data_IF_554123181511
#
_entry.id   IF_554123181511
#
_cell.length_a   1.000
_cell.length_b   1.000
_cell.length_c   1.000
_cell.angle_alpha   90.00
_cell.angle_beta   90.00
_cell.angle_gamma   90.00
#
_symmetry.space_group_name_H-M   'P 1'
#
loop_
_entity.id
_entity.type
_entity.pdbx_description
1 polymer ?
#
# COMPACT_ATOMS: atom_id res chain seq x y z
N UNK A 1 -19.58 17.26 -8.42
CA UNK A 1 -20.40 15.88 -9.05
C UNK A 1 -20.38 15.47 -10.74
N UNK A 2 -20.34 14.61 -11.19
CA UNK A 2 -20.21 14.29 -12.41
C UNK A 2 -21.24 13.01 -13.08
N UNK A 3 -21.48 12.76 -13.66
CA UNK A 3 -22.08 11.54 -14.39
C UNK A 3 -20.92 10.52 -15.31
N UNK A 4 -19.79 10.91 -15.14
CA UNK A 4 -18.56 9.68 -15.53
C UNK A 4 -18.71 8.75 -14.21
N UNK A 5 -19.23 7.85 -14.10
CA UNK A 5 -18.98 7.00 -12.81
C UNK A 5 -18.02 5.97 -13.05
N UNK A 6 -17.09 6.41 -11.88
CA UNK A 6 -15.99 5.17 -11.99
C UNK A 6 -15.69 4.14 -10.72
N UNK A 7 -15.82 3.03 -10.64
CA UNK A 7 -15.54 2.25 -9.82
C UNK A 7 -14.23 1.35 -9.84
N UNK A 8 -13.28 1.74 -8.80
CA UNK A 8 -11.61 1.81 -8.19
C UNK A 8 -12.06 0.11 -7.86
N UNK A 9 -10.91 -0.58 -8.71
CA UNK A 9 -10.91 -1.96 -8.52
C UNK A 9 -8.83 -1.47 -8.24
N UNK A 10 -8.59 -2.94 -7.65
CA UNK A 10 -7.34 -3.07 -7.19
C UNK A 10 -5.91 -2.60 -8.30
N UNK A 11 -6.64 -3.01 -9.11
CA UNK A 11 -5.14 -3.20 -10.57
C UNK A 11 -6.17 -2.36 -11.34
N UNK A 12 -7.30 -2.28 -11.89
CA UNK A 12 -7.49 -0.92 -12.46
C UNK A 12 -9.26 -0.25 -12.04
N UNK A 13 -9.16 0.83 -12.18
CA UNK A 13 -10.08 1.26 -12.72
C UNK A 13 -11.67 1.05 -13.52
N UNK A 14 -12.94 0.70 -13.23
CA UNK A 14 -13.96 0.54 -14.46
C UNK A 14 -14.75 1.62 -14.60
N UNK A 15 -14.87 2.17 -15.85
CA UNK A 15 -15.41 2.87 -16.26
C UNK A 15 -16.61 2.64 -17.18
N UNK A 16 -17.70 2.86 -16.64
CA UNK A 16 -18.98 2.02 -17.85
C UNK A 16 -19.54 2.83 -18.62
N UNK A 17 -19.49 4.77 -18.72
CA UNK A 17 -19.79 5.13 -19.27
C UNK A 17 -18.65 6.12 -19.91
N UNK A 18 -17.30 5.51 -20.24
CA UNK A 18 -16.47 6.06 -21.04
C UNK A 18 -16.03 4.90 -22.22
N UNK A 19 -15.59 5.06 -23.29
CA UNK A 19 -15.04 3.55 -24.03
C UNK A 19 -13.82 3.70 -24.40
N UNK A 20 -12.76 4.54 -23.38
CA UNK A 20 -11.08 4.39 -23.65
C UNK A 20 -10.26 3.62 -22.13
N UNK A 21 -9.01 3.02 -22.95
CA UNK A 21 -8.88 2.43 -21.86
C UNK A 21 -7.37 3.06 -21.81
N UNK A 22 -6.91 3.68 -20.65
CA UNK A 22 -5.99 4.43 -19.92
C UNK A 22 -4.97 3.98 -19.30
N UNK A 23 -3.59 3.96 -19.58
CA UNK A 23 -2.59 3.22 -18.56
C UNK A 23 -2.10 4.70 -17.42
N UNK A 24 -1.28 4.32 -15.92
CA UNK A 24 -1.45 5.08 -15.05
C UNK A 24 0.09 5.57 -15.68
N UNK A 25 0.17 6.84 -15.46
CA UNK A 25 1.20 7.34 -16.02
C UNK A 25 2.69 7.51 -15.29
N UNK A 26 2.50 6.84 -14.30
CA UNK A 26 3.59 6.19 -12.96
C UNK A 26 4.11 5.00 -13.75
N UNK A 27 3.57 4.31 -14.80
CA UNK A 27 4.13 3.20 -15.06
C UNK A 27 4.83 3.82 -16.29
N UNK A 28 6.29 4.20 -16.54
CA UNK A 28 7.11 4.33 -17.69
C UNK A 28 7.25 3.77 -18.93
N UNK A 29 7.61 2.49 -18.47
CA UNK A 29 7.51 1.37 -19.86
C UNK A 29 6.96 1.46 -20.58
N UNK A 30 7.05 1.60 -21.80
CA UNK A 30 5.89 1.55 -22.45
C UNK A 30 5.90 0.29 -23.81
N UNK A 31 6.72 -0.85 -23.02
CA UNK A 31 6.28 -2.06 -23.93
C UNK A 31 5.27 -2.93 -23.03
N UNK A 32 5.20 -2.14 -21.52
CA UNK A 32 4.46 -2.91 -20.30
C UNK A 32 3.51 -2.01 -20.46
N UNK A 33 2.82 -0.69 -20.89
CA UNK A 33 1.94 -0.28 -21.27
C UNK A 33 1.01 -1.12 -22.27
N UNK A 34 1.79 -0.95 -23.43
CA UNK A 34 1.11 -1.58 -24.40
C UNK A 34 0.69 -2.82 -23.97
N UNK A 35 1.25 -3.95 -23.33
CA UNK A 35 1.03 -5.33 -22.97
C UNK A 35 -0.18 -5.20 -21.88
N UNK A 36 0.00 -4.23 -21.16
CA UNK A 36 -1.15 -3.69 -20.26
C UNK A 36 -2.62 -3.44 -21.03
N UNK A 37 -2.80 -2.72 -22.24
CA UNK A 37 -3.62 -2.32 -22.94
C UNK A 37 -4.32 -3.05 -23.81
N UNK A 38 -3.11 -3.90 -24.17
CA UNK A 38 -3.32 -5.09 -25.33
C UNK A 38 -4.68 -6.21 -24.31
N UNK A 39 -3.98 -6.52 -22.93
CA UNK A 39 -4.56 -7.46 -22.04
C UNK A 39 -6.10 -7.13 -21.67
N UNK A 40 -6.07 -5.68 -21.01
CA UNK A 40 -7.38 -5.45 -20.81
C UNK A 40 -8.34 -5.25 -21.79
N UNK A 41 -7.96 -4.86 -23.46
CA UNK A 41 -8.81 -4.97 -24.26
C UNK A 41 -9.53 -6.44 -24.66
N UNK A 42 -8.63 -7.59 -24.66
CA UNK A 42 -8.91 -8.73 -24.63
C UNK A 42 -9.61 -9.18 -23.39
N UNK A 43 -9.91 -9.06 -22.28
CA UNK A 43 -10.73 -9.20 -21.05
C UNK A 43 -11.72 -8.60 -20.58
N UNK A 44 -11.74 -7.07 -21.48
CA UNK A 44 -12.65 -6.37 -20.68
C UNK A 44 -13.77 -6.07 -21.60
N UNK A 45 -15.27 -5.69 -20.97
CA UNK A 45 -16.49 -5.81 -22.39
C UNK A 45 -15.87 -4.55 -23.23
N UNK A 46 -16.14 -4.92 -24.81
CA UNK A 46 -16.45 -3.73 -25.74
C UNK A 46 -17.27 -2.69 -25.28
N UNK A 47 -16.59 -1.64 -25.53
CA UNK A 47 -17.32 -0.62 -25.67
C UNK A 47 -17.49 0.53 -24.57
N UNK A 48 -16.75 -0.23 -22.92
CA UNK A 48 -16.13 0.40 -21.92
C UNK A 48 -15.02 0.61 -21.56
N UNK A 49 -15.00 1.35 -20.37
CA UNK A 49 -13.79 2.18 -20.54
C UNK A 49 -13.23 1.65 -19.13
N UNK A 50 -11.45 1.84 -18.98
CA UNK A 50 -10.64 0.87 -18.05
C UNK A 50 -9.51 1.98 -17.75
N UNK A 51 -8.96 2.04 -16.29
CA UNK A 51 -7.97 2.71 -16.04
C UNK A 51 -6.75 1.91 -15.69
N UNK A 52 -5.84 1.20 -15.84
CA UNK A 52 -4.70 0.71 -15.36
C UNK A 52 -3.96 1.53 -14.38
N UNK A 53 -3.95 0.87 -13.04
CA UNK A 53 -3.18 1.54 -11.82
C UNK A 53 -1.79 0.51 -11.78
N UNK A 54 -1.05 1.45 -11.53
CA UNK A 54 0.38 1.01 -11.34
C UNK A 54 0.35 -0.05 -10.35
N UNK A 55 0.01 -0.21 -9.59
CA UNK A 55 -0.46 -1.46 -8.88
C UNK A 55 -0.35 -3.10 -9.65
N UNK A 56 -1.38 -2.66 -11.25
CA UNK A 56 -1.38 -3.55 -11.86
C UNK A 56 -0.24 -3.92 -12.74
N UNK A 57 0.90 -3.14 -12.82
CA UNK A 57 2.23 -3.02 -13.45
C UNK A 57 2.91 -4.70 -13.02
N UNK A 58 3.36 -5.17 -14.14
CA UNK A 58 3.86 -6.77 -14.49
C UNK A 58 2.81 -7.71 -13.58
N UNK A 59 1.46 -7.49 -13.68
CA UNK A 59 0.72 -8.53 -12.85
C UNK A 59 0.03 -9.38 -14.14
N UNK A 60 -0.57 -10.39 -14.11
CA UNK A 60 -0.84 -11.43 -15.23
C UNK A 60 -2.16 -10.60 -15.53
N UNK A 61 -2.53 -11.77 -16.64
CA UNK A 61 -4.08 -11.84 -16.54
C UNK A 61 -5.26 -12.21 -15.73
N UNK A 62 -5.04 -13.03 -15.35
CA UNK A 62 -5.55 -13.69 -14.27
C UNK A 62 -5.92 -12.88 -12.91
N UNK A 63 -5.24 -12.09 -12.42
CA UNK A 63 -5.02 -10.79 -11.57
C UNK A 63 -6.38 -9.84 -11.69
N UNK A 64 -6.01 -9.53 -13.17
CA UNK A 64 -6.83 -8.66 -13.75
C UNK A 64 -8.54 -9.03 -13.85
N UNK A 65 -8.38 -10.34 -14.20
CA UNK A 65 -10.18 -11.17 -14.63
C UNK A 65 -11.04 -11.13 -13.33
N UNK A 66 -9.76 -11.72 -11.93
CA UNK A 66 -10.62 -10.71 -10.84
C UNK A 66 -11.17 -10.01 -10.78
N UNK A 67 -10.22 -8.53 -10.71
CA UNK A 67 -10.65 -7.30 -10.02
C UNK A 67 -12.03 -7.04 -11.50
N UNK A 68 -11.91 -7.53 -12.67
CA UNK A 68 -13.18 -7.46 -13.58
C UNK A 68 -13.86 -7.82 -13.55
N UNK A 69 -13.99 -9.08 -12.88
CA UNK A 69 -15.10 -10.02 -12.22
C UNK A 69 -15.67 -9.41 -10.86
N UNK A 70 -15.09 -8.89 -10.17
CA UNK A 70 -15.71 -7.40 -8.71
C UNK A 70 -16.33 -6.49 -9.14
N UNK A 71 -15.95 -5.97 -10.10
CA UNK A 71 -16.45 -4.46 -10.97
C UNK A 71 -17.69 -4.46 -11.66
N UNK A 72 -17.78 -5.98 -12.63
CA UNK A 72 -18.44 -6.00 -13.47
C UNK A 72 -20.03 -6.18 -12.75
N UNK A 73 -19.71 -7.25 -11.73
CA UNK A 73 -20.87 -7.56 -10.71
C UNK A 73 -21.53 -6.55 -10.13
N UNK A 74 -20.55 -5.72 -9.40
CA UNK A 74 -20.82 -4.19 -8.63
C UNK A 74 -21.26 -3.30 -9.70
N UNK A 75 -21.09 -2.90 -10.53
CA UNK A 75 -21.74 -2.35 -11.41
C UNK A 75 -23.21 -3.07 -12.13
N UNK A 76 -23.29 -4.02 -12.32
CA UNK A 76 -24.93 -4.75 -12.58
C UNK A 76 -25.45 -4.73 -11.50
N UNK A 77 -24.80 -5.07 -10.15
CA UNK A 77 -26.11 -4.96 -8.67
C UNK A 77 -26.65 -2.90 -9.07
N UNK A 78 -25.71 -2.34 -9.32
CA UNK A 78 -26.12 -0.53 -9.20
C UNK A 78 -26.97 -0.16 -10.53
N UNK A 79 -26.52 -1.07 -11.18
CA UNK A 79 -27.62 -0.54 -12.83
C UNK A 79 -28.94 -0.85 -12.04
N UNK A 80 -29.14 -2.60 -11.64
CA UNK A 80 -29.92 -3.02 -10.79
C UNK A 80 -30.97 -2.29 -9.53
N UNK A 81 -30.53 -2.05 -8.85
CA UNK A 81 -30.48 -1.04 -7.88
C UNK A 81 -31.42 0.19 -8.06
N UNK A 82 -30.52 0.94 -9.42
CA UNK A 82 -31.18 2.34 -9.71
C UNK A 82 -32.34 2.26 -10.39
N UNK A 83 -33.05 1.31 -10.88
CA UNK A 83 -33.78 0.99 -11.96
C UNK A 83 -35.04 0.70 -10.54
N UNK A 84 -35.05 0.49 -8.89
CA UNK A 84 -35.80 -0.23 -8.34
C UNK A 84 -35.67 0.62 -7.38
N UNK A 85 -34.81 1.92 -7.37
CA UNK A 85 -35.29 2.47 -5.90
C UNK A 85 -35.64 4.18 -6.52
N UNK A 86 -36.41 3.98 -6.12
CA UNK A 86 -37.19 6.06 -5.66
C UNK A 86 -35.98 7.28 -5.91
N UNK A 87 -36.28 8.40 -6.60
CA UNK A 87 -35.02 9.13 -7.03
C UNK A 87 -34.86 9.86 -5.81
N UNK A 88 -33.22 10.52 -5.61
CA UNK A 88 -32.39 11.08 -4.62
C UNK A 88 -32.13 9.65 -3.58
N UNK A 89 -32.00 8.65 -3.87
CA UNK A 89 -31.55 7.85 -2.65
C UNK A 89 -30.41 7.10 -2.91
N UNK A 90 -29.25 6.59 -1.60
CA UNK A 90 -27.97 6.27 -1.88
C UNK A 90 -28.14 5.20 -2.34
N UNK A 91 -27.26 5.06 -3.66
CA UNK A 91 -27.37 3.71 -4.22
C UNK A 91 -25.53 3.00 -3.93
N UNK A 92 -25.02 3.27 -4.03
CA UNK A 92 -23.55 2.91 -3.42
C UNK A 92 -23.07 3.80 -2.18
N UNK A 93 -22.33 3.12 -1.37
CA UNK A 93 -22.09 3.47 -0.55
C UNK A 93 -20.20 2.94 -0.68
N UNK A 94 -19.16 3.95 -0.43
CA UNK A 94 -17.94 3.05 -0.40
C UNK A 94 -17.01 2.43 0.02
N UNK A 95 -16.45 1.11 -0.16
CA UNK A 95 -15.97 -0.08 0.67
C UNK A 95 -15.27 0.57 2.46
N UNK A 96 -15.67 -0.19 2.94
CA UNK A 96 -15.47 0.25 4.53
C UNK A 96 -14.06 -0.57 4.55
N UNK A 97 -13.25 0.06 5.58
CA UNK A 97 -11.82 -0.55 5.97
C UNK A 97 -11.59 -1.77 5.72
N UNK A 98 -12.58 -3.12 5.77
CA UNK A 98 -12.81 -4.56 6.02
C UNK A 98 -13.06 -4.70 4.36
N UNK A 99 -14.06 -4.15 3.46
CA UNK A 99 -14.49 -4.40 2.68
C UNK A 99 -13.21 -4.32 1.20
N UNK A 100 -12.41 -3.53 1.83
CA UNK A 100 -11.40 -2.83 1.11
C UNK A 100 -9.97 -3.58 1.35
N UNK A 101 -9.81 -4.18 2.69
CA UNK A 101 -9.08 -4.40 2.92
C UNK A 101 -9.06 -6.06 2.12
N UNK A 102 -10.18 -6.76 1.96
CA UNK A 102 -10.33 -7.96 0.99
C UNK A 102 -10.08 -8.16 -0.18
N UNK A 103 -10.94 -7.09 -0.36
CA UNK A 103 -10.46 -6.58 -2.09
C UNK A 103 -9.32 -6.37 -2.53
N UNK A 104 -7.94 -5.77 -1.61
CA UNK A 104 -6.83 -5.01 -1.90
C UNK A 104 -6.08 -6.05 -0.98
N UNK A 105 -6.32 -6.27 -0.13
CA UNK A 105 -5.15 -7.46 0.56
C UNK A 105 -4.96 -8.78 0.71
N UNK A 106 -6.14 -9.22 -0.05
CA UNK A 106 -6.46 -10.92 -0.02
C UNK A 106 -5.75 -11.37 -1.76
N UNK A 107 -4.70 -12.08 -1.30
CA UNK A 107 -3.84 -12.41 -3.05
C UNK A 107 -4.20 -13.95 -2.72
N UNK A 108 -3.31 -14.22 -3.53
CA UNK A 108 -3.33 -16.08 -3.72
C UNK A 108 -2.57 -16.91 -2.66
N UNK A 109 -1.77 -16.00 -2.09
CA UNK A 109 -0.85 -16.54 -0.72
C UNK A 109 -1.61 -16.52 0.43
N UNK A 110 -2.56 -15.19 0.26
CA UNK A 110 -3.41 -15.64 2.21
C UNK A 110 -4.32 -16.55 1.97
N UNK A 111 -3.77 -17.77 2.95
CA UNK A 111 -4.72 -18.77 3.59
C UNK A 111 -5.88 -18.15 4.10
N UNK A 112 -6.14 -17.34 5.36
CA UNK A 112 -7.60 -17.19 6.07
C UNK A 112 -7.40 -15.71 6.48
N UNK A 113 -8.60 -14.95 6.25
CA UNK A 113 -9.08 -13.86 7.05
C UNK A 113 -9.79 -14.50 8.22
N UNK A 114 -9.77 -13.95 9.14
CA UNK A 114 -9.63 -14.48 11.02
C UNK A 114 -10.28 -12.81 11.14
N UNK A 115 -11.51 -12.87 11.68
CA UNK A 115 -12.77 -11.88 12.11
C UNK A 115 -13.49 -12.33 13.66
N UNK A 116 -13.20 -11.24 14.29
CA UNK A 116 -13.06 -11.81 16.15
C UNK A 116 -15.01 -11.13 16.34
N UNK A 117 -15.36 -10.26 15.38
CA UNK A 117 -16.71 -9.76 15.82
C UNK A 117 -17.95 -10.65 14.83
N UNK A 118 -19.48 -11.19 15.17
CA UNK A 118 -19.74 -11.62 14.83
C UNK A 118 -20.44 -10.80 13.40
N UNK A 119 -20.78 -9.51 13.76
CA UNK A 119 -21.53 -8.70 12.75
C UNK A 119 -20.55 -8.56 11.68
N UNK A 120 -19.29 -8.21 11.57
CA UNK A 120 -18.56 -7.98 10.82
C UNK A 120 -18.17 -9.48 10.01
N UNK A 121 -18.16 -10.81 10.89
CA UNK A 121 -18.39 -11.98 9.84
C UNK A 121 -19.28 -12.24 8.98
N UNK A 122 -20.44 -11.83 9.62
CA UNK A 122 -21.54 -11.77 8.52
C UNK A 122 -21.78 -10.63 7.27
N UNK A 123 -21.39 -9.58 7.52
CA UNK A 123 -20.67 -8.31 6.52
C UNK A 123 -20.02 -9.20 5.54
N UNK A 124 -18.90 -9.83 5.76
CA UNK A 124 -17.65 -10.17 5.02
C UNK A 124 -18.42 -11.47 4.18
N UNK A 125 -18.54 -12.59 4.70
CA UNK A 125 -19.69 -13.45 3.96
C UNK A 125 -20.56 -12.63 3.08
N UNK A 126 -21.57 -11.94 3.55
CA UNK A 126 -22.21 -11.50 2.42
C UNK A 126 -21.78 -10.63 0.93
N UNK A 127 -20.60 -9.95 1.57
CA UNK A 127 -19.48 -9.29 0.70
C UNK A 127 -18.93 -10.18 -0.52
N UNK A 128 -18.64 -11.14 0.43
CA UNK A 128 -17.65 -12.56 -0.93
C UNK A 128 -19.32 -13.12 -1.47
N UNK A 129 -20.30 -13.38 -1.28
CA UNK A 129 -21.20 -14.08 -2.02
C UNK A 129 -21.17 -13.20 -3.56
N UNK A 130 -21.64 -11.47 -3.09
CA UNK A 130 -21.95 -11.08 -4.10
C UNK A 130 -21.06 -10.79 -4.99
N UNK A 131 -19.80 -10.13 -4.30
CA UNK A 131 -18.40 -9.80 -5.44
C UNK A 131 -17.19 -11.08 -5.28
N UNK A 132 -17.14 -11.60 -4.15
CA UNK A 132 -15.50 -12.31 -4.37
C UNK A 132 -15.94 -13.77 -3.48
N UNK A 133 -16.24 -14.64 -4.68
CA UNK A 133 -16.73 -15.53 -4.02
C UNK A 133 -15.80 -16.82 -3.65
N UNK A 134 -14.46 -16.90 -4.25
CA UNK A 134 -13.40 -17.70 -3.98
C UNK A 134 -12.43 -17.04 -2.99
N UNK A 135 -13.25 -16.42 -1.95
CA UNK A 135 -12.83 -15.74 -0.72
C UNK A 135 -13.73 -16.55 0.70
N UNK A 136 -15.06 -16.62 0.10
CA UNK A 136 -16.09 -17.13 0.84
C UNK A 136 -15.57 -18.03 2.04
N UNK A 137 -14.69 -19.40 1.72
CA UNK A 137 -14.86 -20.39 2.59
C UNK A 137 -13.65 -20.10 3.05
N UNK A 138 -12.49 -19.41 3.27
CA UNK A 138 -11.57 -18.47 3.95
C UNK A 138 -12.05 -17.56 4.60
N UNK A 139 -13.09 -17.27 5.10
CA UNK A 139 -13.74 -16.36 6.18
C UNK A 139 -13.72 -16.97 7.21
N UNK A 140 -12.55 -16.76 8.91
CA UNK A 140 -13.07 -17.26 9.69
C UNK A 140 -13.45 -16.89 10.96
N UNK A 141 -14.33 -16.66 11.74
CA UNK A 141 -15.35 -16.57 13.04
C UNK A 141 -14.05 -16.81 14.25
N UNK A 142 -13.20 -16.11 14.48
CA UNK A 142 -12.62 -16.36 15.63
C UNK A 142 -13.38 -15.98 17.40
N UNK A 143 -13.18 -16.87 17.76
CA UNK A 143 -14.30 -17.45 18.83
C UNK A 143 -13.55 -17.81 20.55
N UNK A 144 -12.03 -16.97 20.05
CA UNK A 144 -11.17 -17.84 21.33
C UNK A 144 -11.48 -17.15 22.49
N UNK A 145 -11.07 -17.12 23.93
CA UNK A 145 -11.42 -16.29 25.04
C UNK A 145 -9.85 -14.71 24.83
N UNK A 146 -8.88 -14.69 23.99
CA UNK A 146 -8.31 -14.12 24.71
C UNK A 146 -7.99 -13.13 23.59
N UNK A 147 -7.93 -12.29 23.82
CA UNK A 147 -7.55 -10.90 22.16
C UNK A 147 -7.69 -11.74 21.13
N UNK A 148 -7.76 -11.39 19.48
CA UNK A 148 -6.91 -11.80 18.35
C UNK A 148 -5.85 -11.50 18.18
N UNK A 149 -5.60 -10.08 18.06
CA UNK A 149 -4.29 -9.75 18.31
C UNK A 149 -2.90 -10.50 19.31
N UNK A 150 -3.31 -10.80 20.03
CA UNK A 150 -2.77 -11.34 21.18
C UNK A 150 -2.65 -13.10 21.20
N UNK A 151 -3.51 -13.65 20.86
CA UNK A 151 -3.50 -15.04 20.03
C UNK A 151 -2.66 -15.65 19.32
N UNK A 152 -2.66 -14.51 18.03
CA UNK A 152 -1.12 -14.35 16.61
C UNK A 152 0.18 -13.89 16.80
N UNK A 153 0.02 -13.59 18.38
CA UNK A 153 1.10 -12.68 18.46
C UNK A 153 1.36 -11.32 17.52
N UNK A 154 0.35 -10.59 17.25
CA UNK A 154 0.66 -9.81 16.29
C UNK A 154 0.53 -8.41 17.25
N UNK A 155 -0.09 -8.63 18.10
CA UNK A 155 0.08 -7.39 19.21
C UNK A 155 1.49 -6.59 19.74
N UNK A 156 2.50 -7.48 19.94
CA UNK A 156 3.36 -7.75 20.34
C UNK A 156 4.25 -6.80 19.28
N UNK A 157 4.01 -7.25 18.09
CA UNK A 157 4.78 -6.35 16.54
C UNK A 157 4.06 -5.52 16.59
N UNK A 158 3.05 -4.71 16.48
CA UNK A 158 2.42 -3.74 16.37
C UNK A 158 3.05 -2.89 17.66
N UNK A 159 3.82 -3.13 18.93
CA UNK A 159 3.56 -2.46 19.80
C UNK A 159 4.92 -2.17 20.10
N UNK A 160 5.85 -3.15 19.47
CA UNK A 160 7.23 -2.77 19.07
C UNK A 160 7.49 -1.66 17.17
N UNK A 161 6.66 -1.99 16.60
CA UNK A 161 6.49 -1.52 15.35
C UNK A 161 6.28 -0.39 15.68
N UNK A 162 5.31 0.48 16.40
CA UNK A 162 5.10 1.83 17.29
C UNK A 162 5.43 2.25 18.16
N UNK A 163 7.16 1.39 18.59
CA UNK A 163 7.91 2.29 19.68
C UNK A 163 8.60 3.36 19.04
N UNK A 164 8.76 4.66 19.81
CA UNK A 164 9.91 5.58 19.31
C UNK A 164 10.93 5.02 19.15
N UNK A 165 11.72 4.04 19.18
CA UNK A 165 13.24 3.20 18.92
C UNK A 165 12.41 2.35 18.24
N UNK A 166 12.75 1.92 17.05
CA UNK A 166 13.27 1.27 16.55
C UNK A 166 14.35 0.47 16.32
N UNK A 167 14.35 -0.95 16.07
CA UNK A 167 15.39 -1.75 16.18
C UNK A 167 16.21 -2.25 15.29
N UNK A 168 17.35 -1.77 14.69
CA UNK A 168 17.94 -2.68 13.22
C UNK A 168 18.24 -3.88 13.31
N UNK A 169 18.33 -4.83 12.50
CA UNK A 169 19.02 -6.03 12.24
C UNK A 169 20.31 -6.61 12.45
N UNK A 170 20.86 -5.39 12.41
CA UNK A 170 22.28 -5.16 12.33
C UNK A 170 22.98 -4.60 14.58
N UNK A 171 21.81 -4.44 15.32
CA UNK A 171 21.92 -4.04 16.35
C UNK A 171 21.75 -2.19 16.49
N UNK A 172 22.04 -1.46 15.21
CA UNK A 172 21.45 -0.37 15.34
C UNK A 172 20.38 0.19 15.38
N UNK A 173 19.64 1.40 14.98
CA UNK A 173 18.34 1.79 15.68
C UNK A 173 17.64 2.75 14.77
N UNK A 174 16.30 3.40 14.71
CA UNK A 174 16.06 4.24 14.45
C UNK A 174 15.41 5.29 15.57
N UNK A 175 15.52 6.32 15.43
CA UNK A 175 14.20 6.82 16.16
C UNK A 175 13.61 8.17 15.88
N UNK A 176 12.04 7.47 15.94
CA UNK A 176 10.88 8.51 15.40
C UNK A 176 10.38 9.61 16.61
N UNK A 177 10.84 10.79 16.15
CA UNK A 177 10.31 12.01 16.97
C UNK A 177 9.18 12.86 15.98
N UNK A 178 7.89 12.67 16.50
CA UNK A 178 6.50 13.72 16.11
C UNK A 178 6.62 15.13 16.72
N UNK A 179 6.88 16.26 16.13
CA UNK A 179 6.78 17.71 16.58
C UNK A 179 5.89 18.73 15.96
N UNK A 180 5.13 19.06 16.49
CA UNK A 180 4.24 20.46 15.99
C UNK A 180 4.43 20.39 14.30
N UNK A 181 5.35 20.43 13.35
CA UNK A 181 5.34 21.24 12.07
C UNK A 181 5.87 19.77 11.08
N UNK A 182 6.66 18.85 11.95
CA UNK A 182 7.30 18.12 11.60
C UNK A 182 8.02 16.48 11.71
N UNK A 183 8.53 14.91 11.13
CA UNK A 183 9.10 14.44 11.98
C UNK A 183 10.18 14.62 11.78
N UNK A 184 11.10 14.19 13.32
CA UNK A 184 12.22 13.52 12.56
C UNK A 184 12.48 12.42 13.07
N UNK A 185 13.51 11.71 12.12
CA UNK A 185 14.09 10.49 12.17
C UNK A 185 15.53 10.22 12.57
N UNK A 186 15.64 9.75 13.52
CA UNK A 186 17.47 9.78 13.43
C UNK A 186 18.15 8.50 13.89
N UNK A 187 19.16 8.12 12.96
CA UNK A 187 19.83 6.74 12.61
C UNK A 187 20.78 6.97 13.26
N UNK A 188 21.07 5.50 14.80
CA UNK A 188 21.77 5.46 15.48
C UNK A 188 22.40 3.97 15.09
N UNK A 189 23.85 3.59 15.12
CA UNK A 189 24.94 2.69 15.25
C UNK A 189 24.36 1.66 16.18
N UNK A 190 24.13 2.08 17.42
CA UNK A 190 23.79 1.35 18.92
C UNK A 190 24.79 0.21 18.81
N UNK A 191 24.39 -0.98 19.12
CA UNK A 191 25.64 -2.11 19.58
C UNK A 191 26.29 -2.61 18.33
N UNK A 192 26.41 -1.74 17.32
CA UNK A 192 26.76 -2.37 16.01
C UNK A 192 28.08 -1.46 15.70
N UNK A 193 28.98 -2.47 16.17
CA UNK A 193 30.66 -2.57 16.21
C UNK A 193 30.65 -3.29 15.45
N UNK A 194 31.28 -2.82 14.01
CA UNK A 194 31.65 -3.67 13.05
C UNK A 194 32.96 -4.09 13.08
N UNK A 195 33.76 -5.71 13.04
CA UNK A 195 34.98 -5.52 12.98
C UNK A 195 35.75 -5.23 11.58
N UNK A 196 34.97 -4.50 10.26
CA UNK A 196 35.69 -4.00 9.63
C UNK A 196 35.63 -2.70 9.49
N UNK A 197 35.84 -1.93 8.39
CA UNK A 197 36.06 -0.13 7.92
C UNK A 197 34.42 0.52 8.97
N UNK A 198 34.81 1.70 9.34
CA UNK A 198 34.12 2.37 10.16
C UNK A 198 32.75 2.98 8.70
N UNK A 199 33.75 3.63 7.83
CA UNK A 199 32.84 4.08 6.96
C UNK A 199 31.83 2.82 6.38
N UNK A 200 32.43 1.29 5.65
CA UNK A 200 31.25 0.45 5.53
C UNK A 200 30.33 0.12 6.20
N UNK A 201 30.96 0.36 7.61
CA UNK A 201 29.28 -0.14 8.54
C UNK A 201 28.84 0.85 9.18
N UNK A 202 29.05 2.41 8.41
CA UNK A 202 28.01 3.18 8.76
C UNK A 202 27.09 3.19 7.43
N UNK A 203 28.04 3.15 5.95
CA UNK A 203 26.50 3.31 5.24
C UNK A 203 26.26 1.59 5.01
N UNK A 204 26.39 0.63 5.37
CA UNK A 204 25.68 -0.57 5.89
C UNK A 204 24.56 -0.06 7.35
N UNK A 205 24.61 0.44 7.75
CA UNK A 205 23.08 0.62 8.97
C UNK A 205 22.60 1.97 8.83
N UNK A 206 23.39 2.87 7.79
CA UNK A 206 22.21 3.94 6.98
C UNK A 206 21.20 3.16 5.82
N UNK A 207 21.78 2.13 4.98
CA UNK A 207 21.25 1.27 4.25
C UNK A 207 20.27 0.20 4.94
N UNK A 208 20.17 0.05 5.91
CA UNK A 208 19.13 -1.03 6.91
C UNK A 208 17.91 0.01 7.08
N UNK A 209 18.57 1.54 8.10
CA UNK A 209 17.94 2.16 8.31
C UNK A 209 17.38 2.98 6.86
N UNK A 210 17.28 3.01 6.24
CA UNK A 210 16.27 3.99 4.81
C UNK A 210 15.42 2.41 4.44
N UNK A 211 15.42 1.33 4.70
CA UNK A 211 14.30 0.17 4.66
C UNK A 211 13.34 0.41 5.36
N UNK A 212 14.03 0.75 7.17
CA UNK A 212 13.13 0.59 8.32
C UNK A 212 12.49 1.91 7.86
N UNK A 213 13.03 3.19 7.66
CA UNK A 213 12.34 4.94 7.47
C UNK A 213 11.43 4.21 6.36
N UNK A 214 11.31 3.86 5.69
CA UNK A 214 10.32 3.94 4.55
C UNK A 214 9.28 2.81 4.83
N UNK A 215 9.75 1.76 5.78
CA UNK A 215 8.86 0.65 6.30
C UNK A 215 7.45 1.76 6.99
N UNK A 216 8.29 2.06 8.09
CA UNK A 216 7.68 2.94 8.99
C UNK A 216 6.32 3.79 8.97
N UNK A 217 7.40 5.23 7.79
CA UNK A 217 6.53 5.66 7.14
C UNK A 217 4.74 4.99 6.90
N UNK A 218 4.86 4.17 5.86
CA UNK A 218 3.72 3.25 5.70
C UNK A 218 2.90 2.98 6.63
N UNK A 219 3.57 2.25 7.49
CA UNK A 219 2.85 1.36 8.70
C UNK A 219 2.36 2.54 10.07
N UNK A 220 3.08 3.54 10.30
CA UNK A 220 2.00 4.40 11.26
C UNK A 220 1.32 5.75 9.88
N UNK A 221 1.06 6.01 8.75
CA UNK A 221 0.72 6.09 8.03
C UNK A 221 1.36 8.23 8.12
N UNK A 222 2.56 7.98 8.23
CA UNK A 222 3.33 9.73 8.67
C UNK A 222 3.01 10.05 7.10
N UNK A 223 2.99 11.33 7.74
CA UNK A 223 2.69 12.41 6.36
C UNK A 223 3.03 13.52 6.73
N UNK A 224 3.25 14.86 6.14
CA UNK A 224 3.48 16.10 6.29
C UNK A 224 5.25 16.18 5.81
N UNK A 225 5.95 17.02 6.69
CA UNK A 225 7.66 17.27 6.11
C UNK A 225 7.88 16.36 7.40
N UNK A 226 9.17 15.79 6.68
CA UNK A 226 10.42 14.58 7.23
C UNK A 226 11.12 14.91 7.17
N UNK A 227 12.17 14.71 7.90
CA UNK A 227 13.33 14.90 8.24
C UNK A 227 14.24 13.83 8.72
N UNK A 228 15.32 13.30 8.33
CA UNK A 228 15.70 12.04 8.11
C UNK A 228 17.66 12.51 8.55
N UNK A 229 17.81 12.45 9.45
CA UNK A 229 19.24 11.90 10.06
C UNK A 229 19.94 10.97 9.86
N UNK A 230 20.39 10.78 9.33
CA UNK A 230 21.24 9.55 8.75
C UNK A 230 22.66 10.16 9.68
N UNK A 231 23.49 8.58 9.93
CA UNK A 231 24.68 8.49 10.70
C UNK A 231 25.83 9.06 9.40
N UNK A 232 26.69 10.64 9.58
CA UNK A 232 27.66 11.22 9.25
C UNK A 232 28.53 9.86 8.08
N UNK A 233 28.44 10.27 6.41
CA UNK A 233 29.13 9.62 5.92
C UNK A 233 30.36 10.62 5.48
N UNK A 234 31.76 10.58 5.23
CA UNK A 234 32.92 10.65 4.58
C UNK A 234 33.36 10.91 3.06
N UNK A 235 32.03 9.93 2.66
CA UNK A 235 32.05 9.92 1.00
C UNK A 235 31.08 10.21 0.23
N UNK A 236 31.34 11.43 -0.76
CA UNK A 236 30.04 11.96 -1.35
C UNK A 236 28.97 10.55 -2.45
N UNK A 237 30.01 9.19 -2.89
CA UNK A 237 29.70 8.01 -3.24
C UNK A 237 28.65 7.63 -2.07
N UNK A 238 28.90 7.34 -1.06
CA UNK A 238 27.97 6.70 -0.09
C UNK A 238 26.55 7.62 0.41
N UNK A 239 27.12 8.83 0.23
CA UNK A 239 25.48 10.27 -0.04
C UNK A 239 24.73 9.58 -1.17
N UNK A 240 25.10 9.44 -2.21
CA UNK A 240 24.56 8.81 -3.32
C UNK A 240 23.83 7.42 -3.24
N UNK A 241 25.05 6.68 -2.75
CA UNK A 241 24.37 5.37 -2.78
C UNK A 241 22.75 5.18 -1.71
N UNK A 242 22.84 5.91 -0.74
CA UNK A 242 21.66 6.31 0.47
C UNK A 242 20.58 6.88 -0.25
N UNK A 243 20.97 8.11 -0.81
CA UNK A 243 19.89 8.65 -1.77
C UNK A 243 19.32 7.95 -2.89
N UNK A 244 19.84 6.85 -3.63
CA UNK A 244 19.35 6.08 -4.62
C UNK A 244 18.93 5.54 -4.04
N UNK A 245 19.15 4.78 -2.46
CA UNK A 245 18.64 3.55 -1.72
C UNK A 245 16.93 4.01 -1.62
N UNK A 246 16.73 5.10 -1.16
CA UNK A 246 15.93 6.03 -0.63
C UNK A 246 14.52 5.97 -1.74
N UNK A 247 15.11 6.39 -3.00
CA UNK A 247 14.32 7.07 -4.10
C UNK A 247 13.63 6.10 -4.50
N UNK A 248 14.52 4.29 -4.42
CA UNK A 248 13.86 3.01 -4.81
C UNK A 248 13.00 2.79 -4.10
N UNK A 249 13.12 2.71 -2.77
CA UNK A 249 12.38 1.98 -1.76
C UNK A 249 11.20 2.91 -1.20
N UNK A 250 11.47 4.35 -1.85
CA UNK A 250 9.68 5.16 -2.22
C UNK A 250 8.90 5.22 -3.34
N UNK A 251 9.53 4.22 -3.99
CA UNK A 251 8.72 3.64 -5.38
C UNK A 251 7.33 2.88 -5.14
N UNK A 252 7.29 2.34 -4.16
CA UNK A 252 6.32 1.21 -3.77
C UNK A 252 5.54 1.91 -3.06
N UNK A 253 5.70 3.22 -2.38
CA UNK A 253 4.63 3.85 -1.92
C UNK A 253 3.39 4.51 -2.51
N UNK A 254 1.96 4.02 -1.76
CA UNK A 254 0.84 4.64 -2.86
C UNK A 254 0.94 6.57 -2.48
N UNK A 255 1.34 6.70 -1.40
CA UNK A 255 1.52 8.02 -0.74
C UNK A 255 2.53 8.80 -2.32
N UNK A 256 1.91 10.58 -2.04
CA UNK A 256 3.06 10.99 -3.35
C UNK A 256 3.98 11.34 -2.23
N UNK A 257 5.67 11.47 -2.21
CA UNK A 257 6.42 11.71 -1.94
C UNK A 257 7.47 12.75 -2.53
N UNK A 258 7.64 13.79 -2.14
CA UNK A 258 9.23 14.82 -2.92
C UNK A 258 10.59 14.51 -1.36
N UNK A 259 11.15 14.39 -2.57
CA UNK A 259 12.54 14.03 -1.26
C UNK A 259 13.58 15.04 -1.76
N UNK A 260 14.35 16.08 -1.20
CA UNK A 260 15.32 16.39 -1.39
C UNK A 260 16.74 16.03 -1.15
N UNK A 261 18.16 16.20 -2.12
CA UNK A 261 19.29 15.67 -2.05
C UNK A 261 19.83 15.62 -0.46
N UNK A 262 20.69 14.59 0.11
CA UNK A 262 21.15 15.00 1.04
C UNK A 262 21.50 16.37 1.57
N UNK A 263 21.75 16.98 2.28
CA UNK A 263 22.57 18.37 2.82
C UNK A 263 23.45 18.67 2.64
N UNK A 264 24.65 19.74 3.15
CA UNK A 264 25.62 19.36 3.44
C UNK A 264 25.72 19.04 5.32
N UNK A 265 24.54 19.49 6.09
CA UNK A 265 24.58 19.12 7.21
C UNK A 265 24.14 17.46 7.24
N UNK A 266 24.14 16.61 6.37
CA UNK A 266 23.43 15.15 6.54
C UNK A 266 22.56 14.79 6.31
N UNK A 267 21.60 16.24 6.27
CA UNK A 267 20.10 15.51 6.22
C UNK A 267 19.93 15.43 5.20
N UNK A 268 18.31 14.52 4.79
CA UNK A 268 17.29 14.28 4.41
C UNK A 268 15.83 14.68 4.32
N UNK A 269 15.72 15.95 3.79
CA UNK A 269 14.43 16.50 3.71
C UNK A 269 13.64 15.59 2.96
N UNK A 270 12.22 15.52 3.43
CA UNK A 270 11.00 15.07 2.68
C UNK A 270 10.02 15.52 2.85
N UNK A 271 9.11 15.44 1.71
CA UNK A 271 7.13 15.36 2.30
C UNK A 271 6.98 14.19 1.71
N UNK A 272 5.74 14.03 2.28
CA UNK A 272 4.76 12.84 2.08
C UNK A 272 3.31 13.18 2.29
N UNK A 273 2.36 12.62 1.39
CA UNK A 273 0.76 13.22 0.87
C UNK A 273 0.35 12.65 2.27
N UNK A 274 -0.71 12.72 3.06
CA UNK A 274 -1.47 12.18 4.04
C UNK A 274 -2.46 11.85 3.36
#
# INVERSE_FOLDING_TARGET
ITTYISLPGRYLVYMPTIKHIFVSRRIEDEAEKERLKTMISLIGNPGEGYIIRTAGQNREKSDFEFDLSFLHRLWGSLQKKSKETLVCNLLYEDLNLISRSMRDLFTKEVNRMVVDSKSEYQNCLEFCENYLPHIYDKVELYQGPVPIFDHFGVEIEINRALDRKVWLKSGGYISIDETEALIAIDVNTGKFVGHSDPEETILKTNLEAVKEVVYQLRLRNIGGIIIVDFIDMLTEESKEIIWNSLIQSLKGDRSRTKILKISELGLVEMTRKR
#
